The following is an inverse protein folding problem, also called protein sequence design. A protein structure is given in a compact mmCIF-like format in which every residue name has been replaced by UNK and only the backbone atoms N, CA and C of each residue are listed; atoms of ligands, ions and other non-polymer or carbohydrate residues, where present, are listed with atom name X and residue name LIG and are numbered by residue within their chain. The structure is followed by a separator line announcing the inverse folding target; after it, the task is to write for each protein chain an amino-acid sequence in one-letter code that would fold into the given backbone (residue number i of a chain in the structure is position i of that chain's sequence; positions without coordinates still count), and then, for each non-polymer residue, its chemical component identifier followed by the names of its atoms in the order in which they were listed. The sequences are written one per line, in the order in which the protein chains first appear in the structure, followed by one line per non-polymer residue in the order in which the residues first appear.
data_IF_013679042971
#
_entry.id   IF_013679042971
#
_cell.length_a   1.000
_cell.length_b   1.000
_cell.length_c   1.000
_cell.angle_alpha   90.00
_cell.angle_beta   90.00
_cell.angle_gamma   90.00
#
_symmetry.space_group_name_H-M   'P 1'
#
loop_
_entity.id
_entity.type
_entity.pdbx_description
1 polymer ?
#
# COMPACT_ATOMS: atom_id res chain seq x y z
N UNK A 1 -9.28 -0.30 6.18
CA UNK A 1 -9.47 -0.66 7.18
C UNK A 1 -10.24 -1.83 7.51
N UNK A 2 -10.59 -2.91 8.74
CA UNK A 2 -10.80 -4.08 8.68
C UNK A 2 -12.13 -4.45 9.00
N UNK A 3 -13.04 -4.90 8.67
CA UNK A 3 -14.51 -5.05 8.66
C UNK A 3 -14.32 -6.44 9.76
N UNK A 4 -15.71 -6.61 10.66
CA UNK A 4 -15.85 -7.24 11.51
C UNK A 4 -16.09 -8.72 11.10
N UNK A 5 -15.82 -9.11 10.06
CA UNK A 5 -16.14 -10.24 9.25
C UNK A 5 -14.39 -10.63 9.22
N UNK A 6 -13.52 -9.63 8.69
CA UNK A 6 -12.52 -9.27 8.81
C UNK A 6 -11.63 -9.92 9.91
N UNK A 7 -11.88 -8.97 11.19
CA UNK A 7 -11.35 -9.28 12.41
C UNK A 7 -11.64 -10.59 12.80
N UNK A 8 -13.09 -10.82 12.82
CA UNK A 8 -13.12 -12.75 12.64
C UNK A 8 -12.32 -13.70 12.01
N UNK A 9 -11.91 -13.17 11.11
CA UNK A 9 -11.11 -14.15 9.82
C UNK A 9 -10.03 -13.92 11.03
N UNK A 10 -9.37 -12.93 11.11
CA UNK A 10 -8.19 -12.34 11.85
C UNK A 10 -7.61 -13.35 12.98
N UNK A 11 -8.22 -13.60 13.50
CA UNK A 11 -8.59 -14.28 14.75
C UNK A 11 -8.14 -15.59 15.00
N UNK A 12 -9.13 -16.27 13.28
CA UNK A 12 -9.30 -17.33 13.26
C UNK A 12 -7.81 -18.22 12.84
N UNK A 13 -7.71 -17.42 11.90
CA UNK A 13 -6.33 -17.34 10.95
C UNK A 13 -5.09 -17.27 12.51
N UNK A 14 -5.03 -16.21 13.14
CA UNK A 14 -4.24 -16.06 14.33
C UNK A 14 -4.16 -17.88 15.12
N UNK A 15 -5.31 -18.67 15.15
CA UNK A 15 -5.56 -19.84 15.89
C UNK A 15 -5.22 -20.63 15.54
N UNK A 16 -5.20 -20.64 14.21
CA UNK A 16 -4.44 -21.73 13.02
C UNK A 16 -2.79 -21.44 13.24
N UNK A 17 -1.87 -20.67 13.19
CA UNK A 17 -1.08 -20.05 13.35
C UNK A 17 -0.43 -20.97 15.10
N UNK A 18 -0.93 -20.50 15.99
CA UNK A 18 -0.80 -21.19 16.93
C UNK A 18 -0.69 -22.51 17.76
N UNK A 19 -1.85 -23.12 16.63
CA UNK A 19 -2.04 -24.69 16.77
C UNK A 19 -1.24 -25.55 15.68
N UNK A 20 -0.75 -24.71 14.74
CA UNK A 20 0.35 -25.32 13.56
C UNK A 20 1.97 -25.57 14.26
N UNK A 21 1.72 -24.41 15.48
CA UNK A 21 3.30 -24.44 16.24
C UNK A 21 3.12 -24.95 17.78
N UNK A 22 2.07 -25.99 17.42
CA UNK A 22 2.23 -26.73 19.01
C UNK A 22 1.55 -25.90 20.43
N UNK A 23 0.88 -24.82 20.21
CA UNK A 23 0.18 -23.95 21.51
C UNK A 23 -1.08 -23.93 21.41
N UNK A 24 -1.21 -23.77 22.48
CA UNK A 24 -2.58 -23.66 23.41
C UNK A 24 -2.83 -22.22 23.79
N UNK A 25 -1.94 -21.62 22.98
CA UNK A 25 -1.94 -19.98 23.84
C UNK A 25 -1.78 -18.84 22.63
N UNK A 26 -2.78 -17.98 21.88
CA UNK A 26 -2.15 -17.01 20.89
C UNK A 26 -1.55 -15.72 21.72
N UNK A 27 -0.42 -15.81 21.03
CA UNK A 27 0.39 -14.63 20.87
C UNK A 27 -0.33 -13.54 20.09
N UNK A 28 0.76 -12.52 20.70
CA UNK A 28 1.07 -10.99 19.44
C UNK A 28 1.12 -11.46 17.90
N UNK A 29 2.70 -12.23 18.00
CA UNK A 29 3.18 -13.19 16.85
C UNK A 29 2.05 -13.60 15.95
N UNK A 30 1.20 -14.79 16.86
CA UNK A 30 -0.21 -15.19 15.91
C UNK A 30 -0.76 -14.13 15.33
N UNK A 31 -0.69 -13.17 15.51
CA UNK A 31 -2.03 -12.31 14.64
C UNK A 31 -1.36 -11.09 13.70
N UNK A 32 0.44 -11.21 14.14
CA UNK A 32 1.52 -10.21 13.33
C UNK A 32 1.32 -11.63 11.94
N UNK A 33 1.39 -12.30 11.88
CA UNK A 33 1.57 -13.49 11.20
C UNK A 33 0.21 -14.08 10.19
N UNK A 34 -0.85 -13.87 11.05
CA UNK A 34 -2.40 -14.12 10.01
C UNK A 34 -2.77 -12.49 9.75
N UNK A 35 -2.06 -11.58 10.00
CA UNK A 35 -2.13 -10.38 9.57
C UNK A 35 -1.33 -10.19 8.33
N UNK A 36 -0.31 -10.68 8.42
CA UNK A 36 0.51 -10.37 7.08
C UNK A 36 0.05 -11.49 6.03
N UNK A 37 -0.52 -12.79 6.55
CA UNK A 37 -1.20 -14.17 5.44
C UNK A 37 -2.37 -12.84 4.81
N UNK A 38 -3.25 -12.47 5.53
CA UNK A 38 -4.54 -12.42 4.87
C UNK A 38 -3.82 -10.79 4.16
N UNK A 39 -3.20 -9.76 4.39
CA UNK A 39 -2.61 -8.53 3.69
C UNK A 39 -2.11 -9.04 2.57
N UNK A 40 -1.22 -10.16 2.12
CA UNK A 40 -0.02 -10.21 1.76
C UNK A 40 -0.09 -11.68 0.77
N UNK A 41 -0.78 -12.33 1.57
CA UNK A 41 -1.17 -13.71 0.89
C UNK A 41 0.05 -14.42 1.73
N UNK A 42 -0.07 -16.13 1.16
CA UNK A 42 0.46 -17.55 1.60
C UNK A 42 2.24 -17.02 1.19
N UNK A 43 3.45 -17.45 2.55
CA UNK A 43 4.34 -17.09 1.83
C UNK A 43 4.73 -19.04 1.34
N UNK A 44 4.92 -19.20 0.14
CA UNK A 44 5.60 -20.03 -0.40
C UNK A 44 6.86 -20.41 -0.01
N UNK A 45 7.38 -21.38 1.05
CA UNK A 45 8.90 -21.76 0.95
C UNK A 45 9.34 -21.67 -0.17
N UNK A 46 9.16 -22.13 -1.27
CA UNK A 46 9.36 -22.54 -2.67
C UNK A 46 9.98 -21.12 -3.58
N UNK A 47 9.51 -20.05 -2.89
CA UNK A 47 9.87 -18.93 -4.23
C UNK A 47 11.16 -17.95 -3.23
N UNK A 48 12.28 -19.08 -3.91
CA UNK A 48 13.31 -18.18 -3.38
C UNK A 48 13.79 -17.64 -4.53
N UNK A 49 13.94 -16.22 -4.44
CA UNK A 49 14.46 -15.32 -5.25
C UNK A 49 15.90 -15.22 -5.22
N UNK A 50 16.54 -15.35 -6.68
CA UNK A 50 17.83 -15.13 -6.86
C UNK A 50 18.70 -14.51 -6.31
N UNK A 51 19.89 -14.39 -5.62
CA UNK A 51 20.62 -13.42 -4.88
C UNK A 51 20.51 -11.69 -5.70
N UNK A 52 20.65 -11.93 -6.94
CA UNK A 52 20.09 -10.67 -7.59
C UNK A 52 18.88 -9.75 -7.25
N UNK A 53 18.17 -10.78 -7.25
CA UNK A 53 16.82 -10.77 -7.47
C UNK A 53 16.35 -9.95 -6.31
N UNK A 54 17.11 -10.71 -5.13
CA UNK A 54 16.39 -10.10 -3.72
C UNK A 54 17.29 -9.19 -3.42
N UNK A 55 18.15 -8.35 -4.04
CA UNK A 55 18.97 -7.58 -3.64
C UNK A 55 18.17 -6.55 -4.82
N UNK A 56 17.92 -6.88 -5.65
CA UNK A 56 17.21 -5.22 -6.11
C UNK A 56 15.83 -5.30 -5.82
N UNK A 57 15.28 -6.10 -4.94
CA UNK A 57 14.19 -5.98 -4.39
C UNK A 57 14.19 -5.42 -3.17
N UNK A 58 15.29 -5.62 -2.60
CA UNK A 58 15.98 -4.90 -1.10
C UNK A 58 16.19 -3.50 -1.55
N UNK A 59 17.22 -3.13 -2.50
CA UNK A 59 16.70 -1.41 -3.03
C UNK A 59 15.70 -0.78 -2.85
N UNK A 60 14.66 -1.81 -3.86
CA UNK A 60 13.33 -0.88 -4.02
C UNK A 60 12.39 -0.81 -2.86
N UNK A 61 12.56 -1.79 -1.74
CA UNK A 61 11.46 -1.56 -0.66
C UNK A 61 12.57 -0.66 0.62
N UNK A 62 13.99 -0.20 -0.14
CA UNK A 62 14.81 0.40 0.68
C UNK A 62 14.24 2.02 0.77
N UNK A 63 14.32 2.33 -1.16
CA UNK A 63 13.86 3.40 -1.56
C UNK A 63 12.39 4.25 -1.02
N UNK A 64 11.54 3.35 -0.92
CA UNK A 64 10.01 3.36 -0.48
C UNK A 64 10.75 3.82 0.98
N UNK A 65 11.05 2.97 1.83
CA UNK A 65 11.38 2.96 2.87
C UNK A 65 12.24 4.15 4.15
N UNK A 66 13.23 4.72 2.63
CA UNK A 66 13.81 5.84 3.13
C UNK A 66 13.12 7.37 2.65
N UNK A 67 12.59 7.18 1.94
CA UNK A 67 11.84 8.30 1.02
C UNK A 67 10.29 8.65 2.67
N UNK A 68 9.82 7.55 3.01
CA UNK A 68 8.75 7.58 3.79
C UNK A 68 9.28 8.25 5.11
N UNK A 69 10.63 7.80 5.60
CA UNK A 69 11.03 8.65 6.89
C UNK A 69 11.51 9.95 6.72
N UNK A 70 11.94 10.03 5.48
CA UNK A 70 12.07 11.61 5.44
C UNK A 70 10.88 12.56 4.54
N UNK A 71 10.03 12.00 4.79
CA UNK A 71 8.42 12.88 4.61
C UNK A 71 7.81 13.14 5.42
N UNK A 72 7.91 14.76 6.04
CA UNK A 72 7.29 15.08 7.13
C UNK A 72 5.79 14.68 6.97
N UNK A 73 4.94 14.50 5.91
CA UNK A 73 3.15 14.22 6.46
C UNK A 73 3.62 12.86 6.17
N UNK A 74 4.05 12.02 5.17
CA UNK A 74 3.91 10.71 5.18
C UNK A 74 3.31 9.76 6.48
N UNK A 75 2.61 8.56 6.53
CA UNK A 75 2.83 7.79 7.22
C UNK A 75 3.76 7.11 7.87
N UNK A 76 3.90 6.70 8.82
CA UNK A 76 5.02 5.90 9.67
C UNK A 76 5.18 4.39 8.99
N UNK A 77 6.42 4.14 8.80
CA UNK A 77 6.93 2.95 8.70
C UNK A 77 6.01 2.04 9.64
N UNK A 78 5.35 0.84 9.66
CA UNK A 78 5.15 0.03 10.22
C UNK A 78 5.99 -1.33 10.17
N UNK A 79 6.50 -1.94 8.82
CA UNK A 79 6.87 -3.06 8.52
C UNK A 79 7.84 -2.60 7.06
N UNK A 80 8.77 -3.09 7.30
CA UNK A 80 9.91 -3.57 5.97
C UNK A 80 10.09 -4.74 5.71
N UNK A 81 9.86 -5.54 4.53
CA UNK A 81 10.38 -7.03 4.41
C UNK A 81 10.61 -7.66 2.81
N UNK A 82 11.55 -8.14 2.40
CA UNK A 82 12.17 -8.44 1.23
C UNK A 82 11.61 -10.14 1.31
N UNK A 83 10.90 -10.69 1.62
CA UNK A 83 10.39 -11.91 2.15
C UNK A 83 9.34 -11.99 0.89
N UNK A 84 8.80 -12.72 0.25
CA UNK A 84 7.79 -12.64 -1.21
C UNK A 84 6.81 -13.43 -0.17
N UNK A 85 5.54 -12.59 -0.50
CA UNK A 85 4.33 -13.33 -0.05
C UNK A 85 2.96 -12.77 -0.88
N UNK A 86 2.49 -14.09 -1.53
CA UNK A 86 1.49 -13.83 -2.56
C UNK A 86 1.92 -13.48 -4.14
N UNK A 87 1.82 -11.94 -4.79
CA UNK A 87 2.29 -11.77 -5.42
C UNK A 87 3.16 -10.78 -4.97
N UNK A 88 3.64 -10.53 -4.16
CA UNK A 88 4.26 -9.03 -3.87
C UNK A 88 5.84 -9.91 -3.60
N UNK A 89 6.81 -9.39 -3.81
CA UNK A 89 8.05 -9.90 -3.89
C UNK A 89 9.23 -9.22 -2.71
N UNK A 90 8.20 -7.91 -2.24
CA UNK A 90 8.75 -7.09 -0.90
C UNK A 90 7.99 -6.57 -0.71
N UNK A 91 7.53 -5.69 0.65
CA UNK A 91 6.87 -4.72 0.95
C UNK A 91 7.46 -4.03 2.34
N UNK A 92 6.88 -3.00 1.73
CA UNK A 92 7.30 -1.18 3.00
C UNK A 92 5.85 -0.70 3.34
N UNK A 93 5.33 -1.39 4.34
CA UNK A 93 4.03 -1.20 5.06
C UNK A 93 4.06 0.11 5.76
N UNK A 94 3.04 0.82 5.42
CA UNK A 94 2.56 2.34 6.28
C UNK A 94 1.50 2.18 7.09
N UNK A 95 1.48 2.71 8.17
CA UNK A 95 0.52 2.54 9.20
C UNK A 95 -0.10 4.17 9.39
N UNK A 96 -1.44 4.58 8.99
CA UNK A 96 -1.36 6.05 9.48
C UNK A 96 -1.89 5.76 11.16
N UNK A 97 -1.18 6.54 11.94
CA UNK A 97 -1.57 6.88 13.17
C UNK A 97 -2.75 6.90 13.36
N UNK A 98 -3.67 7.65 12.78
CA UNK A 98 -4.92 8.44 12.84
C UNK A 98 -5.75 8.18 11.63
N UNK A 99 -6.87 7.97 12.14
CA UNK A 99 -7.88 7.81 10.54
C UNK A 99 -8.29 9.14 10.21
N UNK A 100 -8.16 9.56 9.36
CA UNK A 100 -8.54 10.86 8.63
C UNK A 100 -9.22 11.29 7.52
N UNK A 101 -10.32 11.89 7.37
CA UNK A 101 -11.02 12.00 6.14
C UNK A 101 -11.22 12.85 5.64
N UNK A 102 -10.01 13.78 5.80
CA UNK A 102 -9.03 15.26 4.51
C UNK A 102 -8.06 14.63 4.62
N UNK A 103 -7.56 15.39 3.37
CA UNK A 103 -5.74 14.98 3.25
C UNK A 103 -5.27 16.47 2.85
N UNK A 104 -4.17 16.83 3.30
CA UNK A 104 -3.54 18.05 2.73
C UNK A 104 -2.57 17.43 1.64
N UNK A 105 -2.79 18.60 0.80
CA UNK A 105 -1.76 18.39 -0.74
C UNK A 105 -0.68 18.17 -0.35
N UNK A 106 0.00 18.77 1.03
CA UNK A 106 1.29 18.28 1.62
C UNK A 106 1.75 16.96 1.82
N UNK A 107 0.87 16.05 2.59
CA UNK A 107 0.49 14.76 2.46
C UNK A 107 0.21 13.80 1.12
N UNK A 108 -0.57 14.68 0.58
CA UNK A 108 -0.72 13.63 -1.41
C UNK A 108 0.55 13.55 -2.01
N UNK A 109 1.68 15.04 -1.77
CA UNK A 109 3.08 14.83 -2.14
C UNK A 109 3.85 13.84 -1.94
N UNK A 110 3.76 13.89 -0.63
CA UNK A 110 4.91 13.01 0.21
C UNK A 110 4.28 11.23 -0.07
N UNK A 111 2.91 11.47 0.04
CA UNK A 111 2.50 9.83 -0.61
C UNK A 111 2.91 9.51 -2.39
N UNK A 112 3.21 10.70 -2.86
CA UNK A 112 3.32 10.07 -4.14
C UNK A 112 4.87 9.94 -4.10
N UNK A 113 5.60 10.87 -3.27
CA UNK A 113 7.26 10.50 -3.46
C UNK A 113 7.17 9.57 -2.97
N UNK A 114 6.94 8.43 -2.12
CA UNK A 114 6.82 7.74 -1.75
C UNK A 114 6.42 6.50 -2.49
N UNK A 115 5.48 6.72 -3.30
CA UNK A 115 4.93 5.44 -4.39
C UNK A 115 6.40 5.77 -5.25
N UNK A 116 6.67 6.75 -5.27
CA UNK A 116 8.26 6.66 -6.46
C UNK A 116 9.41 5.94 -5.87
N UNK A 117 9.23 6.13 -4.63
CA UNK A 117 10.92 5.87 -3.95
C UNK A 117 11.16 4.84 -4.52
N UNK A 118 10.48 3.87 -4.90
CA UNK A 118 11.16 2.37 -5.32
C UNK A 118 12.08 2.30 -6.65
N UNK A 119 11.20 3.24 -7.76
CA UNK A 119 11.62 3.25 -8.85
C UNK A 119 12.89 4.16 -8.73
N UNK A 120 13.05 5.09 -8.30
CA UNK A 120 14.18 5.81 -8.08
C UNK A 120 15.05 5.11 -7.35
N UNK A 121 15.27 4.67 -6.45
CA UNK A 121 16.16 3.98 -5.48
C UNK A 121 16.87 2.82 -6.75
N UNK A 122 15.88 2.41 -7.75
CA UNK A 122 16.43 1.44 -8.14
C UNK A 122 17.41 1.46 -9.46
N UNK A 123 16.58 3.18 -9.99
CA UNK A 123 17.62 3.96 -10.92
C UNK A 123 19.35 4.71 -10.51
N UNK A 124 18.55 5.20 -9.31
CA UNK A 124 20.29 5.20 -8.89
C UNK A 124 21.07 4.17 -8.16
N UNK A 125 20.72 3.25 -7.78
CA UNK A 125 21.81 2.00 -7.28
C UNK A 125 22.11 1.38 -8.42
N UNK A 126 20.97 0.71 -8.84
CA UNK A 126 20.97 -0.61 -10.06
C UNK A 126 21.38 0.27 -11.42
N UNK A 127 21.32 1.59 -11.41
CA UNK A 127 21.55 2.09 -13.38
C UNK A 127 20.30 1.87 -13.91
N UNK A 128 19.41 1.09 -13.34
CA UNK A 128 18.00 0.75 -14.22
C UNK A 128 17.14 0.97 -13.47
N UNK A 129 16.01 1.02 -14.04
CA UNK A 129 14.54 0.32 -13.08
C UNK A 129 13.59 -0.76 -14.08
N UNK A 130 13.01 -1.53 -12.69
CA UNK A 130 13.11 -2.96 -13.28
C UNK A 130 10.82 -3.07 -13.76
N UNK A 131 10.55 -4.05 -13.81
CA UNK A 131 8.95 -4.41 -13.98
C UNK A 131 8.23 -4.21 -12.66
N UNK A 132 8.87 -4.31 -11.63
CA UNK A 132 8.66 -4.41 -10.38
C UNK A 132 7.57 -3.50 -9.88
N UNK A 133 8.07 -2.23 -10.23
CA UNK A 133 7.43 -0.60 -9.60
C UNK A 133 5.89 -0.32 -10.31
N UNK A 134 5.69 -1.35 -11.33
CA UNK A 134 4.24 -1.70 -12.12
C UNK A 134 2.92 -0.71 -11.22
N UNK A 135 2.91 -1.28 -10.13
CA UNK A 135 2.20 -1.19 -9.31
C UNK A 135 2.00 0.05 -8.60
N UNK A 136 3.45 0.67 -8.29
CA UNK A 136 3.53 1.99 -7.51
C UNK A 136 3.16 2.82 -8.40
N UNK A 137 3.97 2.92 -9.55
CA UNK A 137 3.76 3.72 -10.61
C UNK A 137 1.85 3.75 -11.41
N UNK A 138 1.27 2.73 -11.39
CA UNK A 138 0.02 2.76 -11.58
C UNK A 138 -0.74 3.84 -10.17
N UNK A 139 -0.73 3.33 -9.11
CA UNK A 139 -0.87 4.15 -8.12
C UNK A 139 -0.72 5.61 -7.61
N UNK A 140 0.55 5.75 -8.26
CA UNK A 140 1.14 7.43 -8.18
C UNK A 140 0.22 8.08 -9.26
N UNK A 141 0.15 7.39 -10.77
CA UNK A 141 -0.55 8.11 -11.77
C UNK A 141 -2.16 7.83 -11.01
N UNK A 142 -2.62 7.28 -10.40
CA UNK A 142 -3.78 7.66 -10.62
C UNK A 142 -3.96 8.75 -9.13
N UNK A 143 -3.42 8.81 -8.16
CA UNK A 143 -3.30 9.39 -7.42
C UNK A 143 -3.11 11.02 -7.87
N UNK A 144 -2.32 11.19 -8.59
CA UNK A 144 -1.68 12.55 -9.26
C UNK A 144 -3.01 13.05 -10.51
N UNK A 145 -3.34 12.17 -10.99
CA UNK A 145 -4.63 12.29 -11.61
C UNK A 145 -5.74 12.70 -10.81
N UNK A 146 -5.93 12.13 -9.64
CA UNK A 146 -7.27 12.82 -8.86
C UNK A 146 -6.69 14.02 -8.20
N UNK A 147 -5.62 14.58 -7.87
CA UNK A 147 -4.89 15.83 -7.45
C UNK A 147 -5.70 16.82 -8.47
N UNK A 148 -4.87 16.83 -9.71
CA UNK A 148 -5.26 17.40 -10.85
C UNK A 148 -6.89 17.75 -10.67
N UNK A 149 -7.32 16.42 -11.24
CA UNK A 149 -8.64 16.74 -11.84
C UNK A 149 -9.82 17.01 -10.95
N UNK A 150 -9.95 15.80 -9.98
CA UNK A 150 -10.90 15.93 -8.93
C UNK A 150 -10.72 17.19 -8.08
N UNK A 151 -9.70 17.41 -6.92
CA UNK A 151 -9.17 17.85 -6.02
C UNK A 151 -9.02 19.28 -6.59
N UNK A 152 -8.50 19.75 -7.49
CA UNK A 152 -8.42 21.32 -8.15
C UNK A 152 -6.72 21.56 -7.80
N UNK A 153 -6.14 20.80 -7.23
CA UNK A 153 -4.56 21.25 -7.22
C UNK A 153 -3.63 21.47 -7.91
N UNK A 154 -4.33 21.68 -9.26
CA UNK A 154 -3.46 22.62 -10.30
C UNK A 154 -3.21 24.01 -10.34
N UNK A 155 -2.50 24.53 -10.07
CA UNK A 155 -2.49 26.07 -10.50
C UNK A 155 -2.83 26.56 -11.97
N UNK A 156 -2.24 25.56 -12.50
CA UNK A 156 -2.70 25.86 -14.07
C UNK A 156 -4.24 26.19 -14.31
N UNK A 157 -4.94 24.98 -13.60
CA UNK A 157 -6.21 24.96 -13.90
C UNK A 157 -7.06 25.51 -12.99
N UNK A 158 -6.79 25.51 -12.00
CA UNK A 158 -7.47 26.62 -10.27
C UNK A 158 -8.42 25.01 -9.77
N UNK A 159 -8.70 26.46 -8.69
CA UNK A 159 -9.63 25.10 -7.97
C UNK A 159 -11.10 24.48 -8.20
N UNK A 160 -10.99 23.94 -9.42
CA UNK A 160 -12.23 23.46 -10.55
C UNK A 160 -11.86 21.95 -10.36
N UNK A 161 -12.84 20.89 -9.84
CA UNK A 161 -13.11 19.82 -10.37
C UNK A 161 -14.15 19.21 -11.27
N UNK A 162 -13.35 18.01 -11.85
CA UNK A 162 -14.09 17.34 -12.80
C UNK A 162 -13.82 15.73 -12.41
N UNK A 163 -15.26 15.45 -11.65
CA UNK A 163 -15.36 14.04 -11.22
C UNK A 163 -15.45 12.89 -11.88
N UNK A 164 -14.83 12.03 -11.50
CA UNK A 164 -14.91 10.32 -12.66
C UNK A 164 -16.19 9.65 -12.31
N UNK A 165 -17.19 9.83 -13.38
CA UNK A 165 -18.48 9.29 -13.29
C UNK A 165 -19.49 10.30 -13.01
N UNK A 166 -20.37 10.42 -14.11
CA UNK A 166 -21.03 11.57 -14.20
C UNK A 166 -22.03 11.93 -13.18
N UNK A 167 -23.14 12.69 -12.71
CA UNK A 167 -24.09 12.80 -12.03
C UNK A 167 -24.75 12.35 -11.84
N UNK A 168 -25.06 11.78 -10.89
CA UNK A 168 -26.29 10.93 -10.19
C UNK A 168 -27.45 12.23 -10.49
N UNK A 169 -27.91 12.91 -11.04
CA UNK A 169 -28.85 13.46 -11.78
C UNK A 169 -28.98 13.79 -13.05
N UNK A 170 -29.80 12.33 -13.62
CA UNK A 170 -30.26 12.54 -15.01
C UNK A 170 -30.79 11.26 -14.81
N UNK A 171 -32.00 10.69 -14.42
CA UNK A 171 -32.33 9.96 -13.69
C UNK A 171 -32.45 8.59 -15.43
N UNK A 172 -31.95 7.11 -14.80
CA UNK A 172 -32.56 5.72 -14.85
C UNK A 172 -31.65 4.95 -14.09
N UNK A 173 -32.03 4.34 -13.31
CA UNK A 173 -31.64 2.92 -12.14
C UNK A 173 -30.29 2.98 -12.19
N UNK A 174 -29.84 2.65 -10.69
CA UNK A 174 -28.24 1.93 -11.04
C UNK A 174 -27.68 2.14 -9.44
N UNK A 175 -28.24 1.49 -8.41
CA UNK A 175 -27.60 1.15 -7.25
C UNK A 175 -26.40 1.09 -6.96
N UNK A 176 -25.29 2.30 -6.52
CA UNK A 176 -23.95 2.39 -5.94
C UNK A 176 -23.93 3.67 -4.95
N UNK A 177 -24.33 3.30 -3.67
CA UNK A 177 -23.41 3.62 -2.45
C UNK A 177 -21.90 3.46 -2.45
N UNK A 178 -21.65 4.96 -3.11
CA UNK A 178 -20.35 4.80 -3.05
C UNK A 178 -19.80 5.18 -1.78
N UNK A 179 -19.32 4.19 -1.44
CA UNK A 179 -18.23 3.86 -0.29
C UNK A 179 -17.11 4.42 -0.65
N UNK A 180 -16.58 5.81 -0.17
CA UNK A 180 -15.33 6.07 -0.54
C UNK A 180 -14.14 5.32 0.79
N UNK A 181 -13.26 5.07 -0.59
CA UNK A 181 -11.56 4.82 0.90
C UNK A 181 -10.75 5.92 0.16
N UNK A 182 -11.16 7.08 -0.02
CA UNK A 182 -10.34 8.71 0.26
C UNK A 182 -10.80 9.82 0.46
#
# INVERSE_FOLDING_TARGET
GFSGADLANLVNEAAIVAVRADRDVLRASDFDQARDRILLGLREGSNVLMPDEQYAVAVHEAGHALVAVYSDKADPIAKVTILPAGQALGVTEQLPLTERHLYGEDYLYDTLAVYLGGRASEVVVLGQGSTGASNDLAKATELATKMVREFGMSPSLGPVGYPSGGSVFLGESGNALSSRPF
#
